data_IF_859222915731
#
_entry.id   IF_859222915731
#
_cell.length_a   1.000
_cell.length_b   1.000
_cell.length_c   1.000
_cell.angle_alpha   90.00
_cell.angle_beta   90.00
_cell.angle_gamma   90.00
#
_symmetry.space_group_name_H-M   'P 1'
#
loop_
_entity.id
_entity.type
_entity.pdbx_description
1 polymer ?
#
# COMPACT_ATOMS: atom_id res chain seq x y z
N UNK A 1 -13.52 -12.43 19.82
CA UNK A 1 -12.52 -11.12 20.21
C UNK A 1 -11.77 -10.79 19.01
N UNK A 2 -11.65 -9.56 18.61
CA UNK A 2 -10.66 -9.34 17.55
C UNK A 2 -9.35 -9.26 18.16
N UNK A 3 -8.20 -9.72 18.21
CA UNK A 3 -6.71 -9.31 18.01
C UNK A 3 -5.98 -8.33 17.57
N UNK A 4 -5.52 -6.96 18.03
CA UNK A 4 -5.27 -6.14 16.96
C UNK A 4 -3.82 -6.69 16.82
N UNK A 5 -3.09 -6.89 15.91
CA UNK A 5 -2.19 -7.26 15.46
C UNK A 5 -1.56 -5.77 14.92
N UNK A 6 -0.47 -5.26 15.58
CA UNK A 6 0.75 -4.63 14.78
C UNK A 6 1.59 -5.15 13.70
N UNK A 7 1.24 -4.47 12.39
CA UNK A 7 2.14 -5.30 11.20
C UNK A 7 2.87 -3.96 10.94
N UNK A 8 4.54 -4.41 11.28
CA UNK A 8 5.76 -3.59 10.27
C UNK A 8 5.57 -3.65 8.98
N UNK A 9 5.46 -2.57 8.22
CA UNK A 9 5.52 -3.25 6.74
C UNK A 9 7.37 -2.22 6.14
N UNK A 10 8.41 -2.70 5.38
CA UNK A 10 8.63 -2.34 4.77
C UNK A 10 8.61 -1.11 3.30
N UNK A 11 9.20 -0.71 3.27
CA UNK A 11 8.93 0.00 1.58
C UNK A 11 8.62 -0.75 0.15
N UNK A 12 8.99 -1.67 0.74
CA UNK A 12 9.13 -2.90 -0.53
C UNK A 12 7.36 -3.92 -0.26
N UNK A 13 7.09 -3.95 0.81
CA UNK A 13 5.54 -4.41 0.98
C UNK A 13 5.10 -3.26 0.48
N UNK A 14 5.00 -2.52 0.75
CA UNK A 14 4.19 -1.03 0.91
C UNK A 14 4.14 -0.86 -0.71
N UNK A 15 4.88 -1.00 -1.10
CA UNK A 15 4.56 -0.98 -2.83
C UNK A 15 4.00 -2.16 -3.15
N UNK A 16 4.31 -3.25 -2.79
CA UNK A 16 3.61 -4.37 -3.24
C UNK A 16 1.82 -4.10 -3.12
N UNK A 17 1.55 -4.06 -2.03
CA UNK A 17 0.16 -3.99 -1.44
C UNK A 17 -0.68 -2.80 -2.65
N UNK A 18 0.02 -1.61 -2.66
CA UNK A 18 0.00 -0.59 -3.34
C UNK A 18 -0.64 -1.25 -4.83
N UNK A 19 0.39 -1.96 -5.43
CA UNK A 19 0.20 -2.89 -6.68
C UNK A 19 -1.11 -4.01 -7.22
N UNK A 20 -1.23 -4.26 -5.47
CA UNK A 20 -2.17 -5.29 -5.39
C UNK A 20 -3.06 -4.47 -5.37
N UNK A 21 -3.94 -3.58 -5.09
CA UNK A 21 -4.74 -2.65 -4.59
C UNK A 21 -4.66 -2.22 -6.02
N UNK A 22 -4.10 -1.52 -6.98
CA UNK A 22 -4.27 -1.40 -8.14
C UNK A 22 -4.77 -2.05 -9.06
N UNK A 23 -4.50 -3.21 -9.08
CA UNK A 23 -5.05 -4.54 -9.76
C UNK A 23 -6.24 -5.05 -9.65
N UNK A 24 -7.40 -4.44 -8.07
CA UNK A 24 -8.33 -5.14 -8.42
C UNK A 24 -9.15 -4.19 -9.27
N UNK A 25 -10.04 -5.56 -9.54
CA UNK A 25 -10.89 -4.73 -10.37
C UNK A 25 -12.43 -3.92 -10.02
N UNK A 26 -12.31 -2.99 -10.86
CA UNK A 26 -13.47 -2.26 -10.26
C UNK A 26 -15.01 -2.70 -9.78
N UNK A 27 -15.20 -3.81 -10.64
CA UNK A 27 -16.22 -4.48 -11.39
C UNK A 27 -16.64 -5.81 -9.58
N UNK A 28 -15.42 -5.86 -9.33
CA UNK A 28 -15.44 -6.99 -8.21
C UNK A 28 -15.68 -5.78 -6.44
N UNK A 29 -16.30 -6.61 -5.43
CA UNK A 29 -16.14 -6.11 -4.20
C UNK A 29 -15.01 -6.21 -3.67
N UNK A 30 -14.08 -5.09 -2.85
CA UNK A 30 -13.10 -5.52 -2.45
C UNK A 30 -13.50 -6.27 -1.42
N UNK A 31 -12.01 -7.26 -0.59
CA UNK A 31 -12.24 -7.95 0.54
C UNK A 31 -12.26 -7.47 1.35
N UNK A 32 -12.58 -7.62 2.61
CA UNK A 32 -12.86 -7.31 4.14
C UNK A 32 -11.54 -6.70 4.47
N UNK A 33 -11.82 -5.17 5.08
CA UNK A 33 -10.29 -4.29 5.34
C UNK A 33 -9.59 -3.64 4.10
N UNK A 34 -9.66 -3.93 2.75
CA UNK A 34 -8.99 -3.27 1.72
C UNK A 34 -9.26 -1.55 1.91
N UNK A 35 -10.19 -1.09 1.94
CA UNK A 35 -10.36 0.52 2.02
C UNK A 35 -9.40 0.78 3.31
N UNK A 36 -9.89 0.38 4.63
CA UNK A 36 -9.15 0.72 6.14
C UNK A 36 -7.29 0.25 5.24
N UNK A 37 -6.94 -0.69 4.68
CA UNK A 37 -5.66 -0.36 4.68
C UNK A 37 -5.52 0.37 3.41
N UNK A 38 -6.15 0.72 2.64
CA UNK A 38 -5.27 1.86 1.85
C UNK A 38 -5.60 3.22 2.56
N UNK A 39 -6.42 3.36 3.46
CA UNK A 39 -6.32 4.91 3.99
C UNK A 39 -5.45 4.77 5.21
N UNK A 40 -5.39 3.70 5.72
CA UNK A 40 -3.77 3.84 6.60
C UNK A 40 -2.48 3.82 5.78
N UNK A 41 -2.50 3.15 4.34
CA UNK A 41 -1.23 3.60 3.32
C UNK A 41 -0.76 4.96 3.00
N UNK A 42 -2.31 5.41 2.72
CA UNK A 42 -2.05 7.01 1.67
C UNK A 42 -1.87 7.53 3.09
N UNK A 43 -2.66 7.70 4.39
CA UNK A 43 -1.71 8.11 5.27
C UNK A 43 -0.57 8.55 5.82
N UNK A 44 0.35 7.55 5.77
CA UNK A 44 1.32 7.15 5.74
C UNK A 44 2.31 7.86 5.01
N UNK A 45 2.22 7.75 3.75
CA UNK A 45 2.61 8.24 2.44
C UNK A 45 2.38 10.14 2.52
N UNK A 46 2.07 10.63 3.44
CA UNK A 46 1.47 12.07 3.71
C UNK A 46 3.14 12.51 4.28
N UNK A 47 3.52 11.95 4.82
CA UNK A 47 4.95 12.11 5.31
C UNK A 47 6.00 12.45 3.74
N UNK A 48 6.53 13.48 3.39
CA UNK A 48 7.49 13.66 2.40
C UNK A 48 8.58 12.89 2.16
N UNK A 49 9.33 12.33 3.57
CA UNK A 49 10.27 11.30 3.52
C UNK A 49 9.42 9.71 3.12
N UNK A 50 8.58 9.52 3.30
CA UNK A 50 8.12 8.56 3.08
C UNK A 50 7.74 7.90 1.57
N UNK A 51 6.78 9.05 1.48
CA UNK A 51 6.49 9.26 0.03
C UNK A 51 8.00 8.94 -0.81
N UNK A 52 9.21 10.18 -0.73
CA UNK A 52 10.33 10.08 -1.43
C UNK A 52 10.91 8.65 -1.74
N UNK A 53 10.96 7.90 -0.73
CA UNK A 53 11.33 6.62 -0.78
C UNK A 53 10.69 5.83 -1.34
N UNK A 54 8.93 5.80 -1.36
CA UNK A 54 8.06 4.90 -2.13
C UNK A 54 8.40 5.51 -3.75
N UNK A 55 8.51 6.69 -3.96
CA UNK A 55 8.59 6.99 -5.21
C UNK A 55 9.78 6.78 -6.21
N UNK A 56 11.01 6.66 -5.47
CA UNK A 56 11.99 5.61 -5.18
C UNK A 56 11.94 4.37 -6.28
N UNK A 57 11.56 3.68 -5.66
CA UNK A 57 11.30 2.16 -5.33
C UNK A 57 10.49 1.74 -6.34
N UNK A 58 9.28 2.98 -7.16
CA UNK A 58 8.34 2.93 -7.90
C UNK A 58 8.73 2.81 -9.07
N UNK A 59 9.72 3.63 -9.44
CA UNK A 59 10.46 3.97 -10.43
C UNK A 59 11.50 3.48 -11.07
N UNK A 60 12.16 2.69 -9.87
CA UNK A 60 13.53 1.73 -10.29
C UNK A 60 12.52 0.64 -10.80
N UNK A 61 11.41 0.06 -10.82
CA UNK A 61 10.64 -1.13 -10.93
C UNK A 61 9.79 -1.08 -12.34
N UNK A 62 10.11 -0.06 -12.92
CA UNK A 62 9.74 0.14 -14.36
C UNK A 62 10.73 -0.44 -15.08
N UNK A 63 10.41 -1.56 -15.87
CA UNK A 63 10.70 -1.88 -16.74
C UNK A 63 10.78 -0.89 -18.13
N UNK A 64 11.54 -0.64 -18.98
CA UNK A 64 11.62 0.28 -19.86
C UNK A 64 10.45 -0.63 -21.10
#
# INVERSE_FOLDING_TARGET
MAQDVTLTLTPQEVLAIIRSMDRQPISETPPAGYWSVQEKIVTALRDPRARAEFDKLAAEKRPQ
#
